data_IF_454233578693
#
_entry.id   IF_454233578693
#
_cell.length_a   1.000
_cell.length_b   1.000
_cell.length_c   1.000
_cell.angle_alpha   90.00
_cell.angle_beta   90.00
_cell.angle_gamma   90.00
#
_symmetry.space_group_name_H-M   'P 1'
#
loop_
_entity.id
_entity.type
_entity.pdbx_description
1 polymer ?
#
# COMPACT_ATOMS: atom_id res chain seq x y z
N UNK A 1 -59.37 7.86 -8.53
CA UNK A 1 -57.86 7.55 -8.11
C UNK A 1 -57.79 5.68 -7.43
N UNK A 2 -56.93 5.05 -8.81
CA UNK A 2 -56.69 3.83 -7.64
C UNK A 2 -56.05 3.84 -6.77
N UNK A 3 -55.94 3.18 -5.54
CA UNK A 3 -54.87 3.16 -5.29
C UNK A 3 -54.30 1.84 -5.15
N UNK A 4 -53.14 1.45 -5.71
CA UNK A 4 -51.99 0.21 -6.20
C UNK A 4 -52.23 -0.63 -3.94
N UNK A 5 -52.00 -1.22 -4.22
CA UNK A 5 -51.30 -1.94 -2.67
C UNK A 5 -49.67 -2.23 -2.70
N UNK A 6 -49.23 -2.41 -1.55
CA UNK A 6 -47.48 -2.05 -1.46
C UNK A 6 -47.24 -3.55 -1.45
N UNK A 7 -45.96 -3.53 -2.71
CA UNK A 7 -45.52 -5.08 -2.79
C UNK A 7 -44.43 -5.46 -1.43
N UNK A 8 -44.76 -6.73 -0.92
CA UNK A 8 -43.58 -7.11 -0.04
C UNK A 8 -42.47 -7.29 -0.60
N UNK A 9 -41.64 -6.82 0.76
CA UNK A 9 -39.85 -6.83 0.60
C UNK A 9 -39.58 -8.09 0.76
N UNK A 10 -39.16 -8.88 -0.41
CA UNK A 10 -38.84 -10.24 -0.48
C UNK A 10 -37.34 -9.97 0.66
N UNK A 11 -37.44 -10.66 1.81
CA UNK A 11 -35.84 -10.65 2.87
C UNK A 11 -35.43 -12.08 2.05
N UNK A 12 -34.12 -11.44 1.37
CA UNK A 12 -33.13 -12.72 1.03
C UNK A 12 -32.01 -12.72 2.91
N UNK A 13 -32.25 -13.61 3.07
CA UNK A 13 -31.71 -14.47 4.13
C UNK A 13 -30.51 -15.23 3.44
N UNK A 14 -29.64 -15.40 3.03
CA UNK A 14 -28.62 -16.39 2.76
C UNK A 14 -26.95 -16.21 2.97
N UNK A 15 -26.99 -16.37 3.78
CA UNK A 15 -25.78 -16.09 5.20
C UNK A 15 -24.91 -17.32 4.72
N UNK A 16 -24.17 -17.22 3.29
CA UNK A 16 -23.33 -17.94 2.62
C UNK A 16 -22.40 -17.47 3.82
N UNK A 17 -22.05 -18.65 4.32
CA UNK A 17 -20.13 -18.62 5.12
C UNK A 17 -19.56 -18.84 4.43
N UNK A 18 -18.95 -17.97 3.46
CA UNK A 18 -17.70 -17.70 3.18
C UNK A 18 -16.42 -17.42 4.19
N UNK A 19 -15.96 -17.82 5.01
CA UNK A 19 -14.53 -17.38 5.81
C UNK A 19 -13.87 -16.85 4.81
N UNK A 20 -13.38 -15.44 4.82
CA UNK A 20 -13.07 -15.21 4.02
C UNK A 20 -11.24 -15.43 4.98
N UNK A 21 -10.29 -16.08 3.82
CA UNK A 21 -9.26 -15.95 3.99
C UNK A 21 -8.28 -14.69 4.54
N UNK A 22 -8.19 -14.56 5.27
CA UNK A 22 -7.42 -13.35 5.70
C UNK A 22 -5.88 -13.43 6.41
N UNK A 23 -5.26 -14.46 5.45
CA UNK A 23 -4.41 -14.34 4.96
C UNK A 23 -3.73 -12.89 4.57
N UNK A 24 -3.04 -12.19 5.28
CA UNK A 24 -2.90 -10.95 4.63
C UNK A 24 -1.59 -10.82 4.26
N UNK A 25 -1.19 -10.63 2.79
CA UNK A 25 0.05 -10.79 2.19
C UNK A 25 1.45 -10.02 3.10
N UNK A 26 2.42 -10.76 3.34
CA UNK A 26 3.38 -10.21 4.05
C UNK A 26 4.13 -9.17 2.96
N UNK A 27 3.67 -7.83 3.30
CA UNK A 27 4.55 -7.22 2.43
C UNK A 27 5.25 -6.51 3.45
N UNK A 28 6.14 -7.36 3.74
CA UNK A 28 7.66 -7.08 4.63
C UNK A 28 8.64 -6.72 4.19
N UNK A 29 8.65 -6.24 2.89
CA UNK A 29 9.69 -5.57 2.81
C UNK A 29 10.44 -4.21 3.74
N UNK A 30 11.34 -4.39 4.32
CA UNK A 30 11.96 -3.62 5.57
C UNK A 30 12.86 -3.02 5.19
N UNK A 31 12.32 -1.34 4.87
CA UNK A 31 13.20 -0.49 4.58
C UNK A 31 14.27 0.15 5.73
N UNK A 32 13.81 -0.14 6.65
CA UNK A 32 14.58 -0.01 8.27
C UNK A 32 15.32 -0.49 8.52
N UNK A 33 16.68 -0.97 8.54
CA UNK A 33 17.55 -1.54 8.69
C UNK A 33 18.81 -1.73 8.21
N UNK A 34 19.02 -1.58 7.09
CA UNK A 34 20.00 -2.02 6.30
C UNK A 34 21.69 -1.12 6.66
N UNK A 35 21.70 -0.50 7.20
CA UNK A 35 23.02 0.11 7.34
C UNK A 35 23.30 0.21 8.83
N UNK A 36 23.86 -1.17 9.27
CA UNK A 36 24.71 -0.89 10.46
C UNK A 36 25.95 -1.67 9.56
N UNK A 37 26.70 -1.34 8.93
CA UNK A 37 28.00 -1.79 8.93
C UNK A 37 28.99 -0.84 10.04
N UNK A 38 29.15 -1.12 10.86
CA UNK A 38 29.98 -0.48 12.04
C UNK A 38 31.27 -0.09 11.03
N UNK A 39 31.76 1.09 10.54
CA UNK A 39 32.87 1.62 10.62
C UNK A 39 34.10 1.63 11.55
N UNK A 40 34.77 0.92 11.02
CA UNK A 40 36.19 1.11 11.79
C UNK A 40 36.35 2.35 12.42
N UNK A 41 36.87 2.90 13.91
CA UNK A 41 37.41 3.72 14.37
C UNK A 41 38.33 4.22 14.13
N UNK A 42 38.61 5.48 13.14
CA UNK A 42 39.69 6.27 12.63
C UNK A 42 40.52 6.85 13.77
N UNK A 43 41.98 6.00 14.13
CA UNK A 43 42.77 6.37 14.66
C UNK A 43 44.15 5.90 13.85
N UNK A 44 44.54 6.81 12.68
CA UNK A 44 46.04 5.94 11.90
C UNK A 44 46.06 7.24 11.02
N UNK A 45 47.49 7.23 11.40
CA UNK A 45 48.04 8.94 10.99
C UNK A 45 49.22 8.26 10.07
N UNK A 46 49.31 9.01 8.86
CA UNK A 46 50.88 8.82 7.96
C UNK A 46 50.19 7.89 6.63
N UNK A 47 51.40 8.27 5.58
CA UNK A 47 51.71 9.39 4.89
C UNK A 47 51.51 9.32 2.89
N UNK A 48 52.03 10.51 2.48
CA UNK A 48 52.29 10.59 1.13
C UNK A 48 52.93 9.67 0.25
N UNK A 49 52.66 8.87 -0.69
CA UNK A 49 53.21 8.59 -1.88
C UNK A 49 52.97 8.78 -3.10
N UNK A 50 53.48 8.98 -3.74
CA UNK A 50 53.08 9.15 -5.48
C UNK A 50 52.75 8.14 -6.53
N UNK A 51 52.58 8.08 -8.00
CA UNK A 51 51.95 7.36 -8.77
C UNK A 51 53.02 6.65 -9.45
N UNK A 52 52.15 5.58 -9.84
CA UNK A 52 52.54 4.99 -11.58
C UNK A 52 52.77 3.51 -11.81
N UNK A 53 51.56 3.37 -12.65
CA UNK A 53 51.90 2.75 -14.08
C UNK A 53 50.49 1.56 -14.73
N UNK A 54 50.46 1.84 -15.87
CA UNK A 54 49.94 1.01 -17.20
C UNK A 54 50.54 -0.54 -16.79
N UNK A 55 49.30 -1.06 -17.38
CA UNK A 55 49.77 -2.35 -17.97
C UNK A 55 48.39 -3.39 -18.05
N UNK A 56 47.30 -3.43 -19.23
CA UNK A 56 47.86 -4.31 -20.21
C UNK A 56 46.33 -5.78 -19.56
N UNK A 57 45.43 -5.50 -20.59
CA UNK A 57 44.30 -6.75 -20.73
C UNK A 57 44.51 -7.69 -22.10
N UNK A 58 44.47 -8.44 -21.96
CA UNK A 58 44.58 -9.48 -23.41
C UNK A 58 42.95 -10.10 -23.48
N UNK A 59 43.09 -10.20 -24.49
CA UNK A 59 41.51 -11.00 -25.21
C UNK A 59 41.37 -12.20 -24.79
N UNK A 60 40.20 -13.00 -24.94
CA UNK A 60 39.50 -14.78 -24.52
C UNK A 60 38.03 -14.34 -24.56
N UNK A 61 37.13 -15.27 -25.02
CA UNK A 61 37.17 -15.61 -26.19
C UNK A 61 35.78 -16.48 -25.76
N UNK A 62 34.60 -16.45 -26.89
CA UNK A 62 33.39 -17.16 -27.30
C UNK A 62 33.30 -18.34 -26.86
N UNK A 63 32.50 -18.92 -26.04
CA UNK A 63 32.26 -20.28 -25.43
C UNK A 63 31.34 -20.37 -25.91
N UNK A 64 31.03 -21.61 -26.76
CA UNK A 64 30.34 -22.11 -27.86
C UNK A 64 29.50 -23.15 -26.83
N UNK A 65 28.19 -23.42 -26.69
CA UNK A 65 27.25 -24.22 -25.80
C UNK A 65 26.29 -24.95 -26.53
N UNK A 66 26.17 -26.06 -26.40
CA UNK A 66 25.53 -27.37 -27.47
C UNK A 66 24.25 -27.44 -26.96
N UNK A 67 23.30 -27.46 -28.53
CA UNK A 67 22.08 -27.59 -28.29
C UNK A 67 21.68 -29.04 -28.10
N UNK A 68 21.29 -29.70 -26.72
CA UNK A 68 20.89 -30.69 -27.13
C UNK A 68 19.64 -31.09 -27.33
N UNK A 69 19.02 -31.50 -28.61
CA UNK A 69 17.91 -32.05 -29.20
C UNK A 69 17.48 -33.19 -28.24
N UNK A 70 16.58 -33.10 -27.49
CA UNK A 70 15.52 -34.26 -26.70
C UNK A 70 15.13 -35.18 -27.70
N UNK A 71 14.88 -35.79 -28.54
CA UNK A 71 13.87 -36.61 -29.24
C UNK A 71 12.50 -36.98 -28.14
N UNK A 72 11.68 -36.17 -28.50
CA UNK A 72 9.90 -36.46 -27.50
C UNK A 72 9.74 -37.56 -28.86
N UNK A 73 9.00 -38.53 -28.00
CA UNK A 73 8.30 -39.74 -28.35
C UNK A 73 7.22 -39.50 -28.68
N UNK A 74 6.18 -38.77 -29.49
CA UNK A 74 4.94 -38.65 -29.01
C UNK A 74 4.36 -39.91 -29.07
N UNK A 75 3.28 -39.70 -27.82
CA UNK A 75 2.04 -40.75 -27.65
C UNK A 75 0.71 -40.44 -28.17
N UNK A 76 0.37 -41.21 -29.18
CA UNK A 76 -0.92 -40.70 -29.73
C UNK A 76 -1.73 -40.51 -28.49
N UNK A 77 -2.98 -39.41 -28.92
CA UNK A 77 -4.03 -39.23 -27.87
C UNK A 77 -5.13 -39.73 -27.70
N UNK A 78 -5.32 -40.77 -26.88
CA UNK A 78 -7.16 -41.21 -27.12
C UNK A 78 -7.77 -40.33 -26.97
N UNK A 79 -8.95 -40.73 -27.58
CA UNK A 79 -9.94 -39.92 -28.16
C UNK A 79 -11.07 -39.32 -27.17
N UNK A 80 -11.14 -39.88 -26.06
CA UNK A 80 -12.12 -39.41 -25.21
C UNK A 80 -11.87 -38.18 -24.37
N UNK A 81 -10.51 -37.56 -24.69
CA UNK A 81 -9.92 -36.59 -23.43
C UNK A 81 -10.23 -35.30 -24.03
N UNK A 82 -11.41 -35.03 -25.43
CA UNK A 82 -11.52 -34.25 -26.54
C UNK A 82 -12.56 -33.42 -25.70
N UNK A 83 -13.14 -34.00 -25.61
CA UNK A 83 -14.42 -33.40 -25.03
C UNK A 83 -14.44 -32.36 -23.70
N UNK A 84 -13.59 -32.96 -22.74
CA UNK A 84 -12.97 -31.87 -21.43
C UNK A 84 -12.12 -30.54 -21.72
N UNK A 85 -11.43 -30.91 -22.85
CA UNK A 85 -10.42 -29.76 -23.43
C UNK A 85 -11.03 -28.72 -23.73
N UNK A 86 -11.88 -28.96 -24.21
CA UNK A 86 -12.33 -27.81 -25.18
C UNK A 86 -13.34 -26.96 -24.21
N UNK A 87 -13.81 -27.45 -23.17
CA UNK A 87 -14.52 -26.21 -22.11
C UNK A 87 -13.65 -25.51 -21.64
N UNK A 88 -12.66 -25.84 -21.04
CA UNK A 88 -12.08 -24.91 -20.51
C UNK A 88 -10.77 -24.56 -21.73
N UNK A 89 -10.80 -24.85 -22.96
CA UNK A 89 -10.25 -24.42 -23.72
C UNK A 89 -11.02 -22.54 -24.34
N UNK A 90 -12.21 -23.01 -24.84
CA UNK A 90 -13.27 -21.40 -25.17
C UNK A 90 -12.84 -20.70 -24.13
N UNK A 91 -12.24 -20.42 -22.99
CA UNK A 91 -12.60 -19.17 -21.86
C UNK A 91 -11.25 -18.92 -21.89
N UNK A 92 -9.96 -19.39 -22.60
CA UNK A 92 -8.91 -18.86 -22.76
C UNK A 92 -8.40 -17.81 -23.63
N UNK A 93 -10.12 -16.79 -24.19
CA UNK A 93 -10.26 -15.82 -25.15
C UNK A 93 -9.08 -14.59 -24.32
N UNK A 94 -7.71 -14.56 -24.73
CA UNK A 94 -6.97 -13.58 -24.22
C UNK A 94 -7.42 -12.75 -23.46
N UNK A 95 -7.68 -12.97 -21.99
CA UNK A 95 -7.80 -11.91 -21.36
C UNK A 95 -7.24 -10.91 -20.97
N UNK A 96 -6.85 -10.16 -21.60
CA UNK A 96 -5.33 -8.76 -21.53
C UNK A 96 -5.78 -8.49 -20.36
N UNK A 97 -4.86 -9.20 -18.63
CA UNK A 97 -4.55 -8.22 -17.59
C UNK A 97 -3.97 -7.66 -17.83
N UNK A 98 -3.91 -6.46 -16.69
CA UNK A 98 -3.08 -5.07 -17.30
C UNK A 98 -2.19 -5.30 -15.57
N UNK A 99 -0.80 -5.49 -15.75
CA UNK A 99 -0.05 -5.81 -14.05
C UNK A 99 -0.17 -4.60 -13.93
N UNK A 100 -0.69 -4.72 -11.89
CA UNK A 100 -0.78 -3.72 -11.12
C UNK A 100 0.69 -3.63 -9.89
N UNK A 101 1.24 -2.98 -9.92
CA UNK A 101 2.32 -2.62 -8.55
C UNK A 101 1.29 -2.40 -7.51
N UNK A 102 1.49 -3.46 -6.58
CA UNK A 102 1.27 -2.79 -5.26
C UNK A 102 1.97 -1.52 -3.99
N UNK A 103 1.14 -1.30 -3.77
CA UNK A 103 2.13 -0.13 -2.89
C UNK A 103 1.34 -0.16 -1.45
N UNK A 104 1.72 0.43 -0.61
CA UNK A 104 0.99 1.11 0.41
C UNK A 104 0.19 2.01 0.82
N UNK A 105 -0.92 1.82 1.36
CA UNK A 105 -2.00 3.04 1.71
C UNK A 105 -1.52 3.73 2.67
N UNK A 106 -2.01 5.01 3.09
CA UNK A 106 -1.61 6.16 3.61
C UNK A 106 -1.76 5.43 5.58
N UNK A 107 -3.06 4.74 5.39
CA UNK A 107 -3.50 4.05 6.81
C UNK A 107 -2.80 2.67 6.76
N UNK A 108 -2.26 1.83 6.19
CA UNK A 108 -2.04 0.56 6.11
C UNK A 108 -2.72 -1.04 6.12
N UNK A 109 -3.88 0.07 5.53
CA UNK A 109 -5.10 -1.19 5.93
C UNK A 109 -5.08 -2.25 4.52
N UNK A 110 -5.49 -1.48 3.72
CA UNK A 110 -5.28 -2.32 2.42
C UNK A 110 -4.32 -1.78 1.37
N UNK A 111 -3.40 -2.21 0.31
CA UNK A 111 -3.14 -2.22 -0.38
C UNK A 111 -3.24 -0.81 -1.19
N UNK A 112 -2.76 0.18 -1.99
CA UNK A 112 -3.00 0.63 -3.01
C UNK A 112 -2.31 0.57 -4.60
N UNK A 113 -3.13 -0.01 -5.54
CA UNK A 113 -2.19 -0.35 -6.53
C UNK A 113 -1.83 1.15 -7.35
N UNK A 114 -0.77 0.73 -8.36
CA UNK A 114 -0.08 1.77 -9.12
C UNK A 114 0.01 0.94 -10.58
N UNK A 115 -0.88 1.69 -11.44
CA UNK A 115 -0.40 1.64 -13.09
C UNK A 115 0.34 2.27 -13.83
N UNK A 116 1.31 1.94 -14.05
CA UNK A 116 2.13 2.76 -15.04
C UNK A 116 1.71 3.14 -16.36
N UNK A 117 1.51 4.35 -16.52
CA UNK A 117 0.97 4.51 -18.57
C UNK A 117 2.38 3.99 -19.18
N UNK A 118 2.32 2.89 -20.41
CA UNK A 118 3.20 2.38 -20.94
C UNK A 118 3.66 3.46 -21.83
N UNK A 119 5.31 4.31 -21.80
CA UNK A 119 5.97 5.05 -22.48
C UNK A 119 5.43 6.17 -22.06
N UNK A 120 5.45 6.49 -20.90
CA UNK A 120 5.68 7.77 -19.59
C UNK A 120 5.94 7.77 -18.61
N UNK A 121 6.26 8.86 -17.96
CA UNK A 121 6.06 8.51 -16.63
C UNK A 121 4.87 9.12 -15.57
N UNK A 122 3.65 8.91 -16.62
CA UNK A 122 2.82 9.42 -15.86
C UNK A 122 1.97 7.59 -14.86
N UNK A 123 1.20 7.64 -14.19
CA UNK A 123 0.34 6.72 -13.24
C UNK A 123 -0.46 7.24 -13.04
N UNK A 124 -2.13 6.25 -13.12
CA UNK A 124 -2.94 6.13 -12.37
C UNK A 124 -3.16 5.19 -10.74
N UNK A 125 -3.52 6.15 -9.99
CA UNK A 125 -3.71 5.26 -8.74
C UNK A 125 -4.77 4.87 -8.54
N UNK A 126 -5.19 3.21 -7.77
CA UNK A 126 -6.11 2.87 -7.25
C UNK A 126 -6.63 2.61 -5.86
N UNK A 127 -7.80 2.65 -4.94
CA UNK A 127 -7.35 2.50 -3.63
C UNK A 127 -9.14 1.51 -3.42
N UNK A 128 -8.61 0.11 -2.67
CA UNK A 128 -9.54 -0.86 -2.25
C UNK A 128 -10.75 0.24 -2.01
N UNK A 129 -11.70 -0.16 -2.61
CA UNK A 129 -13.34 -0.28 -2.13
C UNK A 129 -13.72 -1.26 -1.45
N UNK A 130 -13.85 -2.53 -2.06
CA UNK A 130 -14.60 -3.82 -1.52
C UNK A 130 -14.09 -4.78 -2.10
N UNK A 131 -14.32 -6.11 -1.34
CA UNK A 131 -14.34 -6.97 -1.87
C UNK A 131 -15.39 -7.76 -2.57
N UNK A 132 -15.82 -8.39 -3.38
CA UNK A 132 -16.20 -9.07 -4.14
C UNK A 132 -16.33 -10.94 -4.18
N UNK A 133 -17.13 -11.50 -4.85
CA UNK A 133 -16.64 -13.17 -4.29
C UNK A 133 -15.69 -14.12 -5.61
N UNK A 134 -15.49 -13.16 -6.25
CA UNK A 134 -14.62 -13.48 -7.27
C UNK A 134 -13.30 -12.51 -7.96
N UNK A 135 -13.46 -11.18 -7.13
CA UNK A 135 -12.44 -10.09 -7.53
C UNK A 135 -12.67 -8.90 -6.00
N UNK A 136 -11.36 -8.47 -5.99
CA UNK A 136 -11.19 -7.29 -5.20
C UNK A 136 -12.11 -5.83 -6.44
N UNK A 137 -12.34 -4.96 -5.77
CA UNK A 137 -12.62 -3.66 -6.48
C UNK A 137 -11.96 -2.61 -5.89
N UNK A 138 -11.41 -1.72 -6.72
CA UNK A 138 -10.58 -0.76 -6.75
C UNK A 138 -11.23 0.53 -7.22
N UNK A 139 -10.75 1.71 -6.91
CA UNK A 139 -11.47 3.07 -7.06
C UNK A 139 -10.36 4.12 -7.70
N UNK A 140 -10.54 4.63 -8.89
CA UNK A 140 -9.15 5.40 -9.25
C UNK A 140 -9.60 6.21 -7.90
N UNK A 141 -8.20 6.92 -7.23
CA UNK A 141 -7.95 7.98 -6.41
C UNK A 141 -8.06 9.84 -6.78
N UNK A 142 -7.59 9.72 -8.03
CA UNK A 142 -7.94 10.76 -9.04
C UNK A 142 -9.47 11.35 -8.82
N UNK A 143 -10.16 10.46 -10.05
CA UNK A 143 -11.82 10.61 -9.77
C UNK A 143 -12.19 10.39 -8.72
N UNK A 144 -12.16 9.61 -7.06
CA UNK A 144 -12.66 9.68 -6.22
C UNK A 144 -12.63 11.18 -5.30
N UNK A 145 -11.67 11.84 -5.79
CA UNK A 145 -11.09 13.64 -4.92
C UNK A 145 -12.04 14.44 -6.12
N UNK A 146 -12.39 13.66 -7.27
CA UNK A 146 -13.34 15.11 -7.59
C UNK A 146 -14.84 14.60 -7.71
N UNK A 147 -15.06 13.40 -6.93
CA UNK A 147 -16.66 13.29 -6.36
C UNK A 147 -16.87 12.01 -7.44
N UNK A 148 -16.08 11.79 -9.05
CA UNK A 148 -16.99 10.54 -9.22
C UNK A 148 -16.32 9.32 -8.98
N UNK A 149 -16.35 8.29 -9.62
CA UNK A 149 -16.29 6.96 -9.06
C UNK A 149 -16.26 6.03 -10.64
N UNK A 150 -14.63 5.87 -10.87
CA UNK A 150 -14.02 5.06 -11.93
C UNK A 150 -14.15 3.60 -11.13
N UNK A 151 -14.81 2.81 -10.94
CA UNK A 151 -14.21 1.01 -10.17
C UNK A 151 -13.37 0.30 -11.49
N UNK A 152 -12.23 -0.61 -11.19
CA UNK A 152 -11.68 -1.58 -11.51
C UNK A 152 -12.09 -2.76 -11.28
N UNK A 153 -12.10 -4.21 -11.48
CA UNK A 153 -12.09 -4.64 -10.60
C UNK A 153 -10.34 -5.53 -10.86
N UNK A 154 -9.76 -5.92 -9.48
CA UNK A 154 -8.30 -6.79 -9.73
C UNK A 154 -8.35 -7.98 -9.22
N UNK A 155 -8.06 -9.06 -10.00
CA UNK A 155 -7.77 -10.31 -9.91
C UNK A 155 -6.41 -10.68 -9.14
N UNK A 156 -6.36 -11.19 -7.92
CA UNK A 156 -5.42 -11.92 -7.11
C UNK A 156 -4.65 -10.62 -6.31
N UNK A 157 -5.11 -9.14 -6.41
CA UNK A 157 -4.59 -8.29 -6.06
C UNK A 157 -3.43 -7.36 -6.52
N UNK A 158 -3.41 -8.43 -7.69
CA UNK A 158 -2.04 -7.82 -8.81
C UNK A 158 -2.50 -7.61 -10.41
N UNK A 159 -3.54 -7.97 -10.89
CA UNK A 159 -4.02 -7.97 -12.13
C UNK A 159 -5.49 -6.92 -12.13
N UNK A 160 -5.40 -5.95 -12.96
CA UNK A 160 -6.64 -5.47 -13.73
C UNK A 160 -7.14 -6.35 -14.70
N UNK A 161 -8.62 -6.34 -14.45
CA UNK A 161 -9.47 -6.98 -15.66
C UNK A 161 -9.79 -6.07 -16.79
N UNK A 162 -10.15 -4.79 -16.53
CA UNK A 162 -9.69 -3.82 -18.05
C UNK A 162 -8.28 -3.16 -17.68
N UNK A 163 -7.96 -2.37 -19.26
CA UNK A 163 -6.48 -1.60 -19.28
C UNK A 163 -7.17 -0.42 -18.31
N UNK A 164 -6.69 -0.12 -17.48
CA UNK A 164 -6.91 1.42 -16.45
C UNK A 164 -6.62 2.81 -17.13
N UNK A 165 -5.99 2.90 -18.13
CA UNK A 165 -5.56 4.13 -18.75
C UNK A 165 -6.65 4.13 -20.17
N UNK A 166 -7.47 3.32 -20.57
CA UNK A 166 -8.38 3.25 -21.58
C UNK A 166 -10.15 3.49 -20.30
N UNK A 167 -9.91 3.83 -19.06
CA UNK A 167 -10.83 3.66 -18.21
C UNK A 167 -11.42 5.13 -18.38
N UNK A 168 -12.94 5.37 -18.06
CA UNK A 168 -13.60 6.87 -18.68
C UNK A 168 -12.96 7.93 -17.40
N UNK A 169 -11.82 8.12 -16.71
CA UNK A 169 -11.33 9.09 -15.44
C UNK A 169 -12.09 10.44 -16.28
N UNK A 170 -12.07 11.20 -15.16
CA UNK A 170 -12.38 12.83 -15.37
C UNK A 170 -10.91 13.54 -14.82
N UNK A 171 -10.30 12.73 -14.09
CA UNK A 171 -9.10 13.01 -13.32
C UNK A 171 -8.04 13.31 -14.51
N UNK A 172 -6.76 13.73 -14.19
CA UNK A 172 -5.36 13.73 -14.98
C UNK A 172 -4.78 12.62 -14.01
N UNK A 173 -4.03 11.38 -14.82
CA UNK A 173 -2.72 10.79 -14.32
C UNK A 173 -1.51 11.86 -13.55
N UNK A 174 -0.94 11.15 -12.91
CA UNK A 174 -0.31 11.66 -11.50
C UNK A 174 0.95 11.11 -12.37
N UNK A 175 2.02 11.55 -12.18
CA UNK A 175 3.98 11.84 -12.26
C UNK A 175 4.41 10.34 -11.29
N UNK A 176 4.37 9.84 -12.10
CA UNK A 176 4.90 8.00 -11.24
C UNK A 176 5.74 8.17 -10.23
N UNK A 177 6.83 9.32 -10.21
CA UNK A 177 7.98 9.83 -9.38
C UNK A 177 7.63 9.89 -8.14
N UNK A 178 6.84 11.32 -8.53
CA UNK A 178 6.13 11.84 -7.31
C UNK A 178 5.03 10.71 -6.09
N UNK A 179 4.07 10.30 -6.96
CA UNK A 179 3.66 8.68 -6.04
C UNK A 179 4.52 7.69 -5.38
N UNK A 180 5.54 7.32 -6.12
CA UNK A 180 6.52 6.82 -5.62
C UNK A 180 7.09 6.85 -4.02
N UNK A 181 7.55 7.94 -4.17
CA UNK A 181 8.36 8.92 -3.22
C UNK A 181 7.48 9.06 -1.56
N UNK A 182 6.09 9.34 -2.62
CA UNK A 182 4.69 9.76 -1.11
C UNK A 182 4.80 8.17 -0.63
N UNK A 183 4.48 7.06 -1.22
CA UNK A 183 4.33 5.77 -0.97
C UNK A 183 5.58 5.11 -0.13
N UNK A 184 6.94 5.80 -0.59
CA UNK A 184 8.15 5.37 0.30
C UNK A 184 7.85 6.11 1.84
N UNK A 185 7.44 7.20 1.76
CA UNK A 185 7.54 8.05 2.57
C UNK A 185 6.35 7.19 3.70
N UNK A 186 5.21 6.82 3.05
CA UNK A 186 4.14 5.93 4.09
C UNK A 186 4.82 4.75 4.21
N UNK A 187 5.74 4.16 3.72
CA UNK A 187 6.31 2.52 3.84
C UNK A 187 6.93 3.05 4.96
N UNK A 188 7.73 3.53 5.14
CA UNK A 188 8.96 4.20 6.01
C UNK A 188 7.70 4.37 7.45
N UNK A 189 7.12 4.70 7.39
CA UNK A 189 6.13 5.44 8.67
C UNK A 189 5.83 4.41 9.35
N UNK A 190 5.22 3.46 8.30
CA UNK A 190 4.34 1.90 8.78
C UNK A 190 5.13 1.30 9.23
N UNK A 191 6.50 0.95 9.02
CA UNK A 191 7.61 0.07 9.54
C UNK A 191 7.93 0.75 10.51
N UNK A 192 7.99 2.17 10.76
CA UNK A 192 8.40 3.10 11.98
C UNK A 192 7.67 2.65 13.13
N UNK A 193 6.50 2.54 12.84
CA UNK A 193 5.09 1.97 13.73
C UNK A 193 5.45 1.06 14.67
N UNK A 194 5.71 -0.14 13.79
CA UNK A 194 5.91 -1.67 14.27
C UNK A 194 7.50 -2.05 14.80
N UNK A 195 8.66 -1.18 13.98
CA UNK A 195 10.08 -1.87 14.33
C UNK A 195 10.32 -1.21 15.19
N UNK A 196 10.50 -2.25 16.83
CA UNK A 196 10.94 -1.40 18.31
C UNK A 196 12.20 -0.82 17.82
N UNK A 197 13.36 -1.06 17.49
CA UNK A 197 14.53 -0.54 16.75
C UNK A 197 14.26 1.57 16.24
N UNK A 198 13.23 1.83 15.98
CA UNK A 198 12.65 3.07 15.60
C UNK A 198 12.37 3.68 16.61
N UNK A 199 11.79 3.28 17.74
CA UNK A 199 11.55 3.94 19.19
C UNK A 199 12.27 5.06 19.84
N UNK A 200 13.44 4.88 19.40
CA UNK A 200 14.33 6.32 19.92
C UNK A 200 14.75 7.03 19.21
N UNK A 201 14.44 6.98 17.78
CA UNK A 201 15.22 7.60 16.57
C UNK A 201 14.68 8.78 16.71
N UNK A 202 14.69 10.10 16.24
CA UNK A 202 14.71 11.22 15.93
C UNK A 202 14.33 11.32 14.69
N UNK A 203 13.11 11.85 14.25
CA UNK A 203 12.43 12.19 12.83
C UNK A 203 13.33 12.48 12.10
N UNK A 204 14.57 13.18 12.12
CA UNK A 204 15.70 13.56 11.66
C UNK A 204 16.83 11.90 10.92
N UNK A 205 16.74 11.37 11.84
CA UNK A 205 17.08 9.76 11.79
C UNK A 205 16.87 9.66 10.27
N UNK A 206 15.06 9.49 10.64
CA UNK A 206 14.19 8.48 9.61
C UNK A 206 14.42 8.91 8.43
N UNK A 207 14.22 10.48 8.46
CA UNK A 207 13.91 11.18 7.20
C UNK A 207 15.69 10.72 6.42
N UNK A 208 16.86 11.21 7.11
CA UNK A 208 18.17 10.74 6.63
C UNK A 208 17.80 8.98 5.60
N UNK A 209 17.15 7.90 6.62
CA UNK A 209 17.47 6.63 6.27
C UNK A 209 16.41 6.53 4.84
N UNK A 210 15.66 7.37 4.30
CA UNK A 210 14.49 7.41 3.75
C UNK A 210 15.12 8.35 2.20
N UNK A 211 16.17 8.97 2.60
CA UNK A 211 17.20 9.61 1.49
C UNK A 211 17.83 8.75 1.24
N UNK A 212 19.09 8.08 1.81
CA UNK A 212 20.02 7.12 1.65
C UNK A 212 19.43 5.78 0.88
N UNK A 213 17.96 5.32 1.17
CA UNK A 213 17.22 3.96 0.57
C UNK A 213 16.96 4.49 -0.71
N UNK A 214 16.55 5.92 -0.88
CA UNK A 214 16.59 6.40 -2.40
C UNK A 214 17.82 6.65 -3.17
N UNK A 215 18.68 6.40 -2.52
CA UNK A 215 20.15 6.59 -2.90
C UNK A 215 20.77 5.49 -3.94
N UNK A 216 20.42 4.80 -2.62
CA UNK A 216 21.18 2.81 -3.04
C UNK A 216 20.09 2.00 -3.94
N UNK A 217 18.64 2.43 -3.24
CA UNK A 217 17.92 1.28 -4.05
C UNK A 217 17.95 1.52 -5.82
N UNK A 218 17.99 2.55 -5.83
CA UNK A 218 17.71 3.62 -7.42
C UNK A 218 18.94 3.64 -8.12
N UNK A 219 20.24 2.88 -7.78
CA UNK A 219 21.41 3.08 -8.51
C UNK A 219 21.62 2.72 -9.23
N UNK A 220 20.55 1.95 -9.94
CA UNK A 220 20.99 1.10 -11.56
C UNK A 220 19.83 2.09 -12.84
N UNK A 221 19.46 2.82 -12.11
CA UNK A 221 18.57 4.51 -12.87
C UNK A 221 18.81 5.74 -12.57
N UNK A 222 19.86 6.07 -12.59
CA UNK A 222 20.82 7.50 -12.21
C UNK A 222 19.58 8.41 -12.60
N UNK A 223 19.07 8.46 -13.64
CA UNK A 223 18.18 9.67 -14.04
C UNK A 223 16.51 9.48 -13.16
N UNK A 224 15.90 8.60 -12.29
CA UNK A 224 15.33 8.37 -11.78
C UNK A 224 15.05 8.25 -10.61
N UNK A 225 16.64 8.22 -9.84
CA UNK A 225 17.01 8.44 -8.83
C UNK A 225 17.28 9.75 -8.23
N UNK A 226 17.30 10.38 -9.33
CA UNK A 226 17.64 12.05 -9.11
C UNK A 226 16.37 12.65 -9.20
N UNK A 227 15.09 12.29 -9.87
CA UNK A 227 14.31 12.88 -10.23
C UNK A 227 13.06 12.15 -8.63
N UNK A 228 13.54 11.17 -8.25
CA UNK A 228 13.15 10.73 -6.55
C UNK A 228 13.86 12.13 -5.60
N UNK A 229 14.98 11.84 -5.77
CA UNK A 229 15.62 12.85 -5.08
C UNK A 229 15.45 14.26 -5.08
N UNK A 230 14.96 14.96 -6.09
CA UNK A 230 15.02 16.35 -6.30
C UNK A 230 13.46 16.53 -6.20
N UNK A 231 12.55 15.29 -5.90
CA UNK A 231 11.29 15.32 -5.60
C UNK A 231 11.10 15.50 -4.16
N UNK A 232 11.93 14.48 -3.07
CA UNK A 232 12.36 14.24 -1.65
C UNK A 232 12.25 15.17 -1.19
N UNK A 233 13.46 16.34 -1.82
CA UNK A 233 13.73 17.54 -1.29
C UNK A 233 12.97 18.47 -1.53
N UNK A 234 12.39 18.87 -2.50
CA UNK A 234 11.39 19.80 -3.20
C UNK A 234 10.35 20.74 -1.95
N UNK A 235 10.37 19.89 -1.01
CA UNK A 235 9.25 20.11 0.18
C UNK A 235 10.21 20.33 1.48
N UNK A 236 11.65 19.84 1.40
CA UNK A 236 12.43 19.29 2.58
C UNK A 236 11.71 19.20 3.80
N UNK A 237 12.67 18.54 5.01
CA UNK A 237 12.43 18.31 5.93
C UNK A 237 11.55 18.47 6.63
N UNK A 238 11.31 20.16 6.70
CA UNK A 238 10.14 20.89 7.33
C UNK A 238 8.94 20.65 7.19
N UNK A 239 8.54 20.09 5.65
CA UNK A 239 7.38 19.15 5.39
C UNK A 239 6.65 18.11 6.07
N UNK A 240 7.72 17.78 6.06
CA UNK A 240 7.89 16.02 6.30
C UNK A 240 7.77 15.83 8.09
N UNK A 241 8.58 16.42 8.71
CA UNK A 241 9.00 16.26 10.55
C UNK A 241 7.98 15.99 11.12
N UNK A 242 6.43 16.29 10.64
CA UNK A 242 5.42 16.18 11.45
C UNK A 242 4.53 14.89 11.42
N UNK A 243 4.66 14.40 10.54
CA UNK A 243 3.97 13.17 9.76
C UNK A 243 5.07 12.10 10.55
N UNK A 244 6.71 12.34 9.95
CA UNK A 244 7.05 11.33 11.07
C UNK A 244 7.60 11.32 12.47
N UNK A 245 7.35 12.36 12.93
CA UNK A 245 7.40 12.59 14.43
C UNK A 245 6.07 11.91 14.78
N UNK A 246 4.73 11.97 14.20
CA UNK A 246 3.42 11.28 14.24
C UNK A 246 3.92 9.94 14.61
N UNK A 247 4.59 9.31 13.82
CA UNK A 247 4.66 7.79 13.06
C UNK A 247 5.73 7.34 14.62
N UNK A 248 6.84 8.19 15.10
CA UNK A 248 7.22 7.79 15.87
C UNK A 248 6.57 8.09 16.92
N UNK A 249 5.90 8.65 17.34
CA UNK A 249 5.46 8.78 18.80
C UNK A 249 4.12 7.58 18.54
N UNK A 250 3.57 7.16 17.44
CA UNK A 250 2.62 6.06 17.59
C UNK A 250 3.68 4.66 18.09
N UNK A 251 4.78 4.39 17.95
CA UNK A 251 5.13 3.30 18.42
C UNK A 251 5.81 3.60 19.67
N UNK A 252 5.70 4.45 20.45
CA UNK A 252 6.49 4.66 21.82
C UNK A 252 5.02 4.52 22.94
N UNK A 253 4.01 5.23 22.35
CA UNK A 253 2.83 4.90 22.53
C UNK A 253 2.50 3.84 23.02
N UNK A 254 2.38 2.80 21.55
CA UNK A 254 2.02 0.98 21.52
C UNK A 254 2.80 0.51 22.70
N UNK A 255 4.38 0.73 22.98
CA UNK A 255 5.46 0.20 23.50
C UNK A 255 5.12 0.47 25.06
N UNK A 256 4.80 1.68 25.57
CA UNK A 256 4.14 1.74 27.05
C UNK A 256 2.74 0.71 27.51
N UNK A 257 2.40 0.71 25.92
CA UNK A 257 0.86 -0.07 26.23
C UNK A 257 1.10 -1.00 27.15
N UNK A 258 2.18 -2.09 26.14
CA UNK A 258 2.55 -3.33 26.00
C UNK A 258 3.34 -3.50 27.52
N UNK A 259 3.89 -2.69 27.79
CA UNK A 259 4.74 -2.73 29.02
C UNK A 259 3.74 -2.86 30.42
N UNK A 260 2.40 -1.68 30.25
CA UNK A 260 1.29 -1.59 31.35
C UNK A 260 0.79 -2.91 31.20
N UNK A 261 0.49 -3.85 30.36
CA UNK A 261 -0.40 -4.63 30.19
C UNK A 261 0.80 -6.47 30.88
N UNK A 262 1.84 -6.18 30.58
CA UNK A 262 2.88 -7.03 31.23
C UNK A 262 2.72 -7.20 32.82
N UNK A 263 3.14 -5.64 33.48
CA UNK A 263 3.09 -5.62 34.80
C UNK A 263 1.58 -5.95 35.58
N UNK A 264 0.24 -5.36 34.84
CA UNK A 264 -0.82 -6.17 35.59
C UNK A 264 -0.92 -7.79 35.47
N UNK A 265 -0.67 -8.44 34.88
CA UNK A 265 -0.16 -9.92 34.29
C UNK A 265 0.56 -10.65 35.96
N UNK A 266 1.31 -9.89 36.53
CA UNK A 266 1.81 -10.45 37.66
C UNK A 266 1.56 -10.29 39.06
N UNK A 267 0.07 -9.19 39.42
CA UNK A 267 -0.48 -8.90 40.56
C UNK A 267 -1.63 -9.57 40.88
N UNK A 268 -1.85 -10.36 39.69
CA UNK A 268 -3.30 -11.32 40.22
C UNK A 268 -2.97 -13.06 40.30
N UNK A 269 -2.41 -13.59 40.15
CA UNK A 269 -2.39 -15.31 40.68
C UNK A 269 -2.55 -15.13 42.18
N UNK A 270 -2.61 -14.31 43.52
CA UNK A 270 -2.65 -14.70 44.66
C UNK A 270 -3.96 -14.21 45.47
N UNK A 271 -4.91 -14.85 44.66
CA UNK A 271 -6.12 -14.30 45.10
C UNK A 271 -6.92 -15.74 45.62
N UNK A 272 -6.54 -17.02 45.66
CA UNK A 272 -7.02 -18.08 46.55
C UNK A 272 -8.54 -17.66 46.92
N UNK A 273 -9.19 -18.76 46.13
CA UNK A 273 -10.83 -19.25 45.73
C UNK A 273 -11.55 -19.21 47.18
N UNK A 274 -12.09 -17.82 47.25
CA UNK A 274 -13.34 -17.78 48.71
C UNK A 274 -15.15 -17.96 47.84
N UNK A 275 -15.42 -18.80 47.17
CA UNK A 275 -16.69 -19.23 46.62
C UNK A 275 -17.65 -18.16 47.72
N UNK A 276 -18.50 -17.31 47.64
CA UNK A 276 -19.88 -16.98 47.92
C UNK A 276 -20.48 -16.82 46.69
N UNK A 277 -21.19 -17.58 46.53
CA UNK A 277 -22.81 -17.59 45.98
C UNK A 277 -23.94 -16.48 46.60
N UNK A 278 -23.60 -15.40 46.02
CA UNK A 278 -25.26 -14.68 46.36
C UNK A 278 -25.55 -13.71 45.27
N UNK A 279 -26.52 -14.62 44.61
CA UNK A 279 -27.42 -13.52 43.78
C UNK A 279 -28.02 -12.67 44.40
N UNK A 280 -28.40 -11.28 43.86
CA UNK A 280 -29.63 -10.99 43.22
C UNK A 280 -29.92 -10.50 41.66
N UNK A 281 -30.67 -10.71 41.33
CA UNK A 281 -31.59 -9.33 39.91
C UNK A 281 -31.94 -8.57 40.32
N UNK A 282 -31.28 -7.35 39.83
CA UNK A 282 -31.81 -6.19 39.20
C UNK A 282 -31.37 -5.78 38.23
N UNK A 283 -32.87 -5.51 37.14
CA UNK A 283 -33.03 -4.69 35.85
C UNK A 283 -33.34 -3.29 35.87
N UNK A 284 -32.27 -2.92 35.57
CA UNK A 284 -32.51 -1.29 35.51
C UNK A 284 -32.65 -0.54 33.85
N UNK A 285 -34.48 -0.54 34.05
CA UNK A 285 -35.25 0.04 32.90
C UNK A 285 -34.20 1.76 32.34
N UNK A 286 -33.89 1.98 31.64
CA UNK A 286 -33.22 3.56 31.53
C UNK A 286 -34.11 4.19 30.36
N UNK A 287 -35.07 4.98 30.42
CA UNK A 287 -35.69 5.94 29.61
C UNK A 287 -34.70 6.44 28.75
N UNK A 288 -35.67 6.43 27.11
CA UNK A 288 -35.34 7.31 26.37
C UNK A 288 -35.43 8.95 26.08
N UNK A 289 -34.20 9.28 26.26
CA UNK A 289 -34.71 11.21 25.41
C UNK A 289 -33.56 12.15 25.21
N UNK A 290 -33.50 11.92 23.91
CA UNK A 290 -32.71 12.97 23.61
C UNK A 290 -33.17 13.83 21.92
N UNK A 291 -33.43 15.54 22.69
CA UNK A 291 -33.56 15.94 21.37
C UNK A 291 -32.71 16.57 20.39
N UNK A 292 -33.32 16.15 19.43
CA UNK A 292 -32.38 17.03 17.87
C UNK A 292 -32.11 18.38 18.05
N UNK A 293 -31.13 18.89 17.72
CA UNK A 293 -30.61 20.34 17.71
C UNK A 293 -29.86 20.45 16.18
N UNK A 294 -30.42 20.55 15.35
CA UNK A 294 -29.51 21.40 13.83
C UNK A 294 -29.10 22.50 14.04
N UNK A 295 -27.84 22.98 14.12
CA UNK A 295 -27.38 23.99 13.52
C UNK A 295 -27.59 24.23 11.91
N UNK A 296 -28.09 25.62 11.58
CA UNK A 296 -27.95 26.22 10.59
C UNK A 296 -26.94 26.80 10.72
N UNK A 297 -26.17 26.65 9.69
CA UNK A 297 -25.36 27.32 9.08
C UNK A 297 -25.45 28.16 7.77
N UNK A 298 -25.67 29.60 7.69
CA UNK A 298 -25.88 30.27 6.59
C UNK A 298 -24.15 30.47 5.94
N UNK A 299 -24.16 29.88 4.60
CA UNK A 299 -23.47 30.76 4.16
C UNK A 299 -23.41 32.36 2.88
N UNK A 300 -22.82 32.76 3.85
CA UNK A 300 -22.57 34.24 3.03
C UNK A 300 -21.54 33.63 1.82
N UNK A 301 -22.35 34.41 0.41
CA UNK A 301 -21.70 34.46 -0.43
C UNK A 301 -20.79 35.42 -0.87
N UNK A 302 -19.73 35.78 -1.11
CA UNK A 302 -19.07 36.96 -1.86
C UNK A 302 -19.48 37.03 -3.33
N UNK A 303 -19.95 38.10 -3.85
CA UNK A 303 -20.13 38.74 -5.07
C UNK A 303 -18.78 38.79 -5.67
N UNK A 304 -19.07 38.39 -7.00
CA UNK A 304 -17.82 38.10 -8.47
C UNK A 304 -17.61 39.72 -8.93
N UNK A 305 -16.70 40.26 -8.51
CA UNK A 305 -16.45 41.53 -8.81
C UNK A 305 -16.08 41.20 -10.36
N UNK A 306 -16.18 41.95 -11.55
CA UNK A 306 -16.37 41.82 -13.17
C UNK A 306 -15.11 42.89 -13.17
N UNK A 307 -13.48 42.51 -13.55
CA UNK A 307 -12.41 43.50 -14.17
C UNK A 307 -13.20 43.77 -15.49
N UNK A 308 -13.26 45.34 -15.24
CA UNK A 308 -13.81 46.20 -16.57
C UNK A 308 -11.88 46.55 -17.54
N UNK A 309 -12.39 46.31 -18.86
CA UNK A 309 -11.11 46.80 -19.89
C UNK A 309 -10.37 48.12 -19.22
N UNK A 310 -9.35 48.11 -20.01
CA UNK A 310 -8.44 49.09 -20.88
C UNK A 310 -7.04 48.74 -20.84
N UNK A 311 -6.52 48.69 -22.55
CA UNK A 311 -6.42 49.47 -23.50
C UNK A 311 -5.46 48.82 -24.15
#
# INVERSE_FOLDING_TARGET
MMRYPPTPAARRTGASEYAPSSSKPPYNVVLIGLHKSEGPSKDEKSPAVGPSNDEKSPAAGPSRVEESLTLRTEVPPTPDSAASSAYTRGLQQNVRMFPAVANVSSKGIHPVLRYDIPGGNLCYTFMYQRTNARCDVYLCAGCRKLGTRVPVPVLNGEFFTKDPGRLPHVCSPWKSVEDEVKRLIYKACQEACVTPECADKKPRQLYQEIDDYVDIHYSEDPSRREEMLNFFHRNGYKARRTTLARALRRLRKHRTTLEKMSEQGEQGSETTSTISEQSPETTPTMSEQNPETTPTMSVENPEATPATTAS
#
